data_IF_830733496717
#
_entry.id   IF_830733496717
#
_cell.length_a   1.000
_cell.length_b   1.000
_cell.length_c   1.000
_cell.angle_alpha   90.00
_cell.angle_beta   90.00
_cell.angle_gamma   90.00
#
_symmetry.space_group_name_H-M   'P 1'
#
loop_
_entity.id
_entity.type
_entity.pdbx_description
1 polymer ?
#
# COMPACT_ATOMS: atom_id res chain seq x y z
N UNK A 1 0.44 1.56 -9.46
CA UNK A 1 -0.02 2.27 -10.95
C UNK A 1 0.86 3.89 -10.70
N UNK A 2 -0.11 4.84 -10.25
CA UNK A 2 -0.13 6.45 -10.15
C UNK A 2 1.36 6.53 -9.14
N UNK A 3 1.82 5.65 -8.16
CA UNK A 3 2.74 6.44 -7.30
C UNK A 3 4.36 5.59 -7.85
N UNK A 4 4.51 4.55 -8.40
CA UNK A 4 5.81 4.32 -9.75
C UNK A 4 5.69 5.06 -10.83
N UNK A 5 4.65 4.60 -11.62
CA UNK A 5 4.52 5.78 -12.58
C UNK A 5 5.03 7.46 -12.29
N UNK A 6 4.44 8.19 -11.48
CA UNK A 6 4.56 9.48 -11.03
C UNK A 6 6.25 10.08 -10.60
N UNK A 7 6.91 8.73 -10.23
CA UNK A 7 7.81 9.03 -9.18
C UNK A 7 9.13 8.47 -10.74
N UNK A 8 9.22 7.52 -11.38
CA UNK A 8 9.54 7.48 -12.58
C UNK A 8 9.28 8.68 -13.40
N UNK A 9 8.39 9.64 -13.97
CA UNK A 9 8.37 10.62 -14.70
C UNK A 9 8.91 11.65 -13.95
N UNK A 10 8.86 12.06 -12.46
CA UNK A 10 9.65 12.99 -11.54
C UNK A 10 11.30 12.74 -12.04
N UNK A 11 11.59 11.36 -12.27
CA UNK A 11 12.97 11.14 -12.15
C UNK A 11 13.66 11.51 -13.71
N UNK A 12 12.36 11.26 -14.03
CA UNK A 12 12.95 11.89 -16.41
C UNK A 12 12.62 13.16 -16.36
N UNK A 13 12.27 13.54 -15.44
CA UNK A 13 11.51 15.29 -15.70
C UNK A 13 12.70 16.22 -14.27
N UNK A 14 13.50 15.50 -13.38
CA UNK A 14 15.23 15.73 -13.01
C UNK A 14 15.97 16.16 -13.90
N UNK A 15 15.97 14.99 -14.49
CA UNK A 15 17.47 14.60 -15.51
C UNK A 15 17.29 15.97 -16.57
N UNK A 16 16.16 15.73 -17.00
CA UNK A 16 15.33 17.20 -18.01
C UNK A 16 15.91 18.27 -17.83
N UNK A 17 15.71 18.87 -16.35
CA UNK A 17 15.78 20.20 -15.72
C UNK A 17 14.65 20.76 -15.76
N UNK A 18 12.87 19.99 -16.01
CA UNK A 18 12.21 20.84 -16.26
C UNK A 18 12.02 21.28 -15.04
N UNK A 19 10.94 22.31 -14.85
CA UNK A 19 10.47 23.07 -13.60
C UNK A 19 9.42 22.82 -12.75
N UNK A 20 9.20 21.80 -13.47
CA UNK A 20 7.55 21.14 -13.13
C UNK A 20 7.83 20.11 -12.05
N UNK A 21 8.98 19.50 -12.21
CA UNK A 21 9.75 18.00 -11.60
C UNK A 21 8.69 18.18 -10.77
N UNK A 22 8.92 18.56 -9.28
CA UNK A 22 8.59 18.61 -8.28
C UNK A 22 7.29 18.45 -8.00
N UNK A 23 6.60 18.82 -8.45
CA UNK A 23 4.95 18.79 -8.47
C UNK A 23 4.70 17.43 -8.80
N UNK A 24 4.87 16.20 -9.51
CA UNK A 24 4.76 14.65 -9.64
C UNK A 24 4.77 14.11 -7.86
N UNK A 25 5.23 14.61 -6.91
CA UNK A 25 4.82 13.95 -5.65
C UNK A 25 4.18 14.82 -5.15
N UNK A 26 3.84 15.71 -5.28
CA UNK A 26 2.34 15.97 -4.50
C UNK A 26 1.08 15.09 -5.06
N UNK A 27 1.12 16.05 -6.54
CA UNK A 27 0.32 15.49 -7.51
C UNK A 27 -0.37 14.08 -6.95
N UNK A 28 0.79 12.93 -6.92
CA UNK A 28 0.56 11.53 -6.83
C UNK A 28 -0.30 11.20 -5.37
N UNK A 29 0.05 12.14 -4.44
CA UNK A 29 -0.41 11.73 -2.90
C UNK A 29 -1.70 12.72 -2.71
N UNK A 30 -2.09 13.19 -3.78
CA UNK A 30 -3.54 13.63 -3.68
C UNK A 30 -4.30 12.78 -4.53
N UNK A 31 -4.06 12.27 -5.48
CA UNK A 31 -4.70 11.48 -6.49
C UNK A 31 -4.76 10.04 -5.35
N UNK A 32 -3.39 9.55 -5.02
CA UNK A 32 -3.49 8.20 -4.11
C UNK A 32 -4.47 8.64 -3.06
N UNK A 33 -4.64 9.72 -2.47
CA UNK A 33 -5.69 9.90 -0.93
C UNK A 33 -7.35 10.12 -1.73
N UNK A 34 -7.01 10.55 -3.08
CA UNK A 34 -9.03 10.67 -3.56
C UNK A 34 -8.99 9.41 -4.11
N UNK A 35 -8.63 8.19 -4.71
CA UNK A 35 -8.33 7.03 -5.14
C UNK A 35 -8.54 6.53 -3.83
N UNK A 36 -8.07 5.96 -2.71
CA UNK A 36 -8.10 5.53 -1.27
C UNK A 36 -9.66 5.38 -0.83
N UNK A 37 -9.73 6.71 -0.86
CA UNK A 37 -11.67 7.19 -0.57
C UNK A 37 -12.09 6.42 -0.56
N UNK A 38 -12.18 5.66 -1.74
CA UNK A 38 -13.23 4.77 -2.97
C UNK A 38 -13.12 3.62 -1.72
N UNK A 39 -11.97 2.94 -1.11
CA UNK A 39 -11.72 1.83 -0.71
C UNK A 39 -11.90 2.04 0.91
N UNK A 40 -11.79 3.25 1.52
CA UNK A 40 -12.43 3.34 3.01
C UNK A 40 -13.86 3.51 2.83
N UNK A 41 -14.41 3.96 1.84
CA UNK A 41 -16.26 4.00 1.58
C UNK A 41 -16.17 2.40 1.57
N UNK A 42 -15.46 1.78 0.49
CA UNK A 42 -16.25 0.01 0.44
C UNK A 42 -15.73 -0.79 1.41
N UNK A 43 -14.71 -0.23 2.22
CA UNK A 43 -14.69 -1.09 3.62
C UNK A 43 -15.50 -1.10 4.85
N UNK A 44 -16.26 0.61 4.88
CA UNK A 44 -16.66 1.00 5.82
C UNK A 44 -18.40 0.30 5.52
N UNK A 45 -18.88 -0.12 4.08
CA UNK A 45 -20.01 -0.14 3.95
C UNK A 45 -20.37 -1.27 3.00
N UNK A 46 -18.76 -2.03 2.57
CA UNK A 46 -19.20 -3.38 1.94
C UNK A 46 -18.16 -4.50 2.36
N UNK A 47 -17.41 -4.41 3.66
CA UNK A 47 -16.49 -5.13 4.04
C UNK A 47 -16.93 -6.73 4.33
N UNK A 48 -18.22 -7.10 4.18
CA UNK A 48 -18.67 -7.93 4.31
C UNK A 48 -19.09 -8.97 2.79
N UNK A 49 -19.80 -8.16 2.20
CA UNK A 49 -19.83 -8.81 0.56
C UNK A 49 -18.57 -8.47 0.12
N UNK A 50 -17.69 -7.89 0.17
CA UNK A 50 -15.89 -8.23 -0.22
C UNK A 50 -15.51 -9.51 0.02
N UNK A 51 -15.49 -9.95 1.27
CA UNK A 51 -15.12 -11.18 1.95
C UNK A 51 -15.90 -12.69 1.30
N UNK A 52 -17.35 -12.17 0.70
CA UNK A 52 -18.09 -13.40 0.45
C UNK A 52 -18.00 -13.21 -1.09
N UNK A 53 -17.62 -12.83 -1.47
CA UNK A 53 -17.37 -12.36 -3.28
C UNK A 53 -15.71 -13.21 -2.94
N UNK A 54 -14.95 -12.96 -2.47
CA UNK A 54 -13.32 -13.75 -2.18
C UNK A 54 -13.70 -15.16 -2.38
N UNK A 55 -14.90 -16.03 -1.92
CA UNK A 55 -14.80 -16.97 -1.13
C UNK A 55 -14.86 -17.54 0.39
N UNK A 56 -14.90 -16.26 1.34
CA UNK A 56 -15.08 -16.93 2.56
C UNK A 56 -16.77 -16.95 3.02
N UNK A 57 -16.63 -18.21 3.61
CA UNK A 57 -17.78 -19.03 4.59
C UNK A 57 -17.99 -17.39 5.11
N UNK A 58 -19.52 -17.93 5.38
CA UNK A 58 -20.12 -16.90 7.18
C UNK A 58 -19.45 -17.20 8.65
N UNK A 59 -19.04 -18.04 9.06
CA UNK A 59 -17.67 -18.06 9.95
C UNK A 59 -16.76 -17.55 9.86
N UNK A 60 -15.85 -17.28 8.45
CA UNK A 60 -14.68 -16.64 8.07
C UNK A 60 -14.89 -15.21 8.27
N UNK A 61 -16.12 -15.01 7.50
CA UNK A 61 -17.01 -13.26 7.90
C UNK A 61 -17.01 -12.80 8.95
N UNK A 62 -17.58 -13.88 9.69
CA UNK A 62 -18.20 -13.35 11.50
C UNK A 62 -16.59 -12.89 12.11
N UNK A 63 -15.14 -13.62 12.22
CA UNK A 63 -14.22 -13.05 12.49
C UNK A 63 -13.44 -12.14 11.97
N UNK A 64 -13.16 -12.20 10.82
CA UNK A 64 -12.76 -11.39 9.80
C UNK A 64 -13.19 -9.89 9.24
N UNK A 65 -14.61 -9.59 9.16
CA UNK A 65 -15.19 -8.11 9.27
C UNK A 65 -14.27 -7.19 9.69
N UNK A 66 -13.93 -7.09 10.99
CA UNK A 66 -13.34 -6.35 11.45
C UNK A 66 -12.28 -5.70 10.95
N UNK A 67 -11.94 -6.79 10.83
CA UNK A 67 -9.82 -6.89 10.19
C UNK A 67 -9.79 -6.27 9.09
N UNK A 68 -11.15 -6.59 8.35
CA UNK A 68 -11.09 -6.03 6.70
C UNK A 68 -11.61 -4.57 6.80
N UNK A 69 -12.18 -4.05 7.40
CA UNK A 69 -13.04 -2.33 7.59
C UNK A 69 -11.58 -2.29 8.38
N UNK A 70 -11.21 -2.29 9.13
CA UNK A 70 -9.67 -1.63 9.71
C UNK A 70 -8.74 -1.32 9.07
N UNK A 71 -8.56 -2.75 8.11
CA UNK A 71 -7.55 -2.49 6.86
C UNK A 71 -7.92 -1.82 5.49
N UNK A 72 -9.33 -2.01 5.30
CA UNK A 72 -9.93 -0.84 4.63
C UNK A 72 -9.96 0.50 4.71
N UNK A 73 -10.13 1.10 6.01
CA UNK A 73 -9.89 2.55 6.53
C UNK A 73 -8.95 2.87 6.30
N UNK A 74 -7.42 2.24 6.73
CA UNK A 74 -6.22 2.92 6.69
C UNK A 74 -6.20 2.80 4.96
N UNK A 75 -6.18 2.25 4.25
CA UNK A 75 -6.10 2.39 2.81
C UNK A 75 -5.19 3.75 2.37
N UNK A 76 -5.89 4.85 2.84
CA UNK A 76 -4.79 6.10 2.39
C UNK A 76 -3.12 6.02 2.83
N UNK A 77 -3.01 5.30 3.71
CA UNK A 77 -1.84 5.38 4.19
C UNK A 77 -0.83 4.72 3.78
N UNK A 78 -1.54 3.39 3.57
CA UNK A 78 -1.00 2.46 2.82
C UNK A 78 -0.66 2.93 1.04
N UNK A 79 -1.07 3.37 0.36
CA UNK A 79 -1.31 4.08 -0.78
C UNK A 79 -0.44 4.88 -0.79
N UNK A 80 -0.49 6.13 0.59
CA UNK A 80 0.64 7.06 0.51
C UNK A 80 1.89 6.49 0.93
N UNK A 81 2.36 5.35 1.78
CA UNK A 81 3.47 5.06 1.49
C UNK A 81 4.21 4.16 0.50
N UNK A 82 3.35 3.40 -0.17
CA UNK A 82 3.61 3.17 -1.59
C UNK A 82 4.26 4.55 -2.46
N UNK A 83 3.63 5.26 -2.53
CA UNK A 83 4.19 6.60 -3.23
C UNK A 83 5.71 7.11 -2.64
N UNK A 84 5.41 7.32 -1.43
CA UNK A 84 6.68 7.79 -0.92
C UNK A 84 7.44 6.96 -1.00
N UNK A 85 7.81 5.61 -0.80
CA UNK A 85 8.81 4.81 -1.01
C UNK A 85 9.45 4.66 -2.41
N UNK A 86 8.54 4.51 -3.72
CA UNK A 86 9.16 4.88 -5.09
C UNK A 86 9.39 6.24 -4.70
N UNK A 87 8.99 7.21 -4.73
CA UNK A 87 9.77 8.83 -4.70
C UNK A 87 11.39 8.66 -4.04
N UNK A 88 11.61 8.45 -2.99
CA UNK A 88 12.89 8.04 -2.01
C UNK A 88 13.34 6.76 -3.22
N UNK A 89 12.91 6.04 -4.03
CA UNK A 89 14.33 4.83 -4.22
C UNK A 89 14.43 5.53 -5.37
N UNK A 90 13.14 6.33 -6.03
CA UNK A 90 13.99 6.79 -7.45
C UNK A 90 14.45 8.36 -7.14
N UNK A 91 14.49 9.20 -6.15
CA UNK A 91 15.56 10.26 -6.05
C UNK A 91 16.75 9.68 -5.63
N UNK A 92 16.93 8.36 -5.85
CA UNK A 92 18.76 7.98 -5.54
C UNK A 92 18.78 7.08 -4.40
N UNK A 93 17.49 7.14 -3.39
CA UNK A 93 18.06 7.00 -1.98
C UNK A 93 17.28 5.32 -2.00
N UNK A 94 17.62 4.30 -2.96
CA UNK A 94 17.18 2.64 -2.70
C UNK A 94 17.43 1.93 -0.94
N UNK A 95 18.27 2.59 -0.78
CA UNK A 95 19.09 2.17 0.38
C UNK A 95 17.93 2.22 1.75
N UNK A 96 17.22 3.70 1.96
CA UNK A 96 16.47 3.90 2.82
C UNK A 96 15.05 3.57 2.39
N UNK A 97 14.83 3.49 1.66
CA UNK A 97 13.31 2.93 0.99
C UNK A 97 13.48 1.29 1.30
N UNK A 98 14.52 0.75 1.27
CA UNK A 98 14.39 -0.99 1.21
C UNK A 98 14.42 -1.23 3.14
N UNK A 99 15.26 0.03 3.93
CA UNK A 99 15.03 0.03 5.38
C UNK A 99 14.28 0.51 5.55
N UNK A 100 13.25 1.43 5.42
CA UNK A 100 12.04 1.63 5.50
C UNK A 100 10.99 0.46 5.17
N UNK A 101 10.92 -0.48 4.20
CA UNK A 101 10.21 -1.97 4.63
C UNK A 101 10.66 -2.76 5.23
N UNK A 102 12.24 -3.09 5.62
CA UNK A 102 12.30 -3.81 6.21
C UNK A 102 11.90 -3.46 8.36
N UNK A 103 11.91 -2.73 8.30
CA UNK A 103 11.49 -1.81 9.82
C UNK A 103 9.95 -1.69 9.65
N UNK A 104 9.91 -1.08 8.58
CA UNK A 104 8.18 -1.35 8.69
C UNK A 104 7.47 -2.82 8.85
N UNK A 105 7.45 -3.54 8.29
CA UNK A 105 7.72 -5.29 8.51
C UNK A 105 8.20 -5.73 9.68
N UNK A 106 9.01 -5.62 10.14
CA UNK A 106 10.17 -5.96 11.58
C UNK A 106 8.72 -5.84 12.51
N UNK A 107 8.33 -3.93 12.56
CA UNK A 107 6.76 -3.45 13.77
C UNK A 107 5.91 -4.34 13.60
N UNK A 108 5.47 -4.67 12.23
CA UNK A 108 4.34 -5.28 11.98
C UNK A 108 4.63 -6.68 12.61
N UNK A 109 5.72 -7.92 12.69
CA UNK A 109 5.46 -8.69 13.36
C UNK A 109 5.33 -8.86 14.93
N UNK A 110 6.45 -8.09 15.47
CA UNK A 110 6.40 -7.47 16.22
C UNK A 110 5.22 -6.96 17.43
N UNK A 111 4.39 -5.77 16.62
CA UNK A 111 3.50 -5.30 16.80
C UNK A 111 1.89 -6.47 16.95
N UNK A 112 2.35 -7.01 15.89
CA UNK A 112 0.98 -8.47 15.60
C UNK A 112 1.05 -8.94 16.96
N UNK A 113 2.13 -9.78 17.58
CA UNK A 113 2.52 -10.28 19.22
C UNK A 113 1.80 -9.47 20.16
N UNK A 114 1.97 -8.26 19.72
CA UNK A 114 2.04 -7.39 21.14
C UNK A 114 0.49 -7.42 21.18
N UNK A 115 -0.35 -6.69 20.16
CA UNK A 115 -1.67 -6.35 20.34
C UNK A 115 -2.23 -7.56 19.93
N UNK A 116 -1.94 -8.79 19.80
CA UNK A 116 -2.83 -10.26 19.55
C UNK A 116 -3.21 -10.71 21.12
N UNK A 117 -1.50 -10.84 21.41
CA UNK A 117 -1.92 -11.33 22.95
C UNK A 117 -1.25 -11.00 24.32
N UNK A 118 -0.44 -10.09 24.37
CA UNK A 118 -0.56 -9.53 25.85
C UNK A 118 -1.67 -8.50 25.85
N UNK A 119 -2.44 -7.65 24.42
CA UNK A 119 -3.23 -6.52 24.50
C UNK A 119 -5.11 -7.83 24.35
N UNK A 120 -4.80 -8.68 24.33
CA UNK A 120 -5.77 -9.15 24.04
C UNK A 120 -7.16 -8.92 23.22
N UNK A 121 -6.14 -8.15 21.72
CA UNK A 121 -6.95 -7.78 20.96
C UNK A 121 -7.50 -8.55 19.99
N UNK A 122 -6.71 -9.83 19.68
CA UNK A 122 -6.79 -10.86 19.18
C UNK A 122 -6.78 -10.42 17.72
N UNK A 123 -7.70 -10.83 16.51
CA UNK A 123 -7.43 -10.66 14.93
C UNK A 123 -7.97 -8.63 15.22
N UNK A 124 -8.33 -7.86 15.87
CA UNK A 124 -8.47 -6.84 15.24
C UNK A 124 -7.03 -5.48 16.03
N UNK A 125 -6.22 -6.40 17.01
CA UNK A 125 -4.68 -6.38 17.28
C UNK A 125 -3.88 -6.44 16.08
N UNK A 126 -4.11 -7.77 15.18
CA UNK A 126 -3.06 -8.10 13.97
C UNK A 126 -3.62 -6.42 12.57
N UNK A 127 -4.98 -6.48 12.62
CA UNK A 127 -5.56 -5.43 11.61
C UNK A 127 -5.17 -4.14 12.05
N UNK A 128 -4.59 -3.68 13.62
CA UNK A 128 -4.04 -2.40 13.39
C UNK A 128 -2.80 -2.64 13.46
N UNK A 129 -1.37 -3.63 13.87
CA UNK A 129 -0.17 -3.40 13.53
C UNK A 129 -0.28 -3.72 12.29
N UNK A 130 -0.91 -4.32 11.11
CA UNK A 130 -0.72 -3.85 9.73
C UNK A 130 -1.04 -2.53 9.30
N UNK A 131 -2.14 -1.86 9.93
CA UNK A 131 -2.91 -0.49 9.65
C UNK A 131 -1.97 0.61 9.98
N UNK A 132 -0.60 0.47 10.89
CA UNK A 132 0.26 1.11 11.55
C UNK A 132 1.50 0.83 10.97
N UNK A 133 2.02 -0.29 10.64
CA UNK A 133 3.52 -0.57 9.99
C UNK A 133 3.28 0.47 8.61
N UNK A 134 2.54 1.25 7.97
CA UNK A 134 3.04 1.72 7.12
C UNK A 134 3.24 3.39 7.18
N UNK A 135 2.64 3.61 8.46
CA UNK A 135 3.23 4.94 8.84
C UNK A 135 4.64 5.05 9.81
N UNK A 136 5.16 3.48 9.96
CA UNK A 136 6.53 3.54 10.23
C UNK A 136 7.80 3.83 8.88
N UNK A 137 6.94 3.16 7.71
CA UNK A 137 7.63 3.12 6.22
C UNK A 137 7.72 4.43 5.72
N UNK A 138 6.60 5.17 6.03
CA UNK A 138 6.63 7.03 5.71
C UNK A 138 7.49 7.63 6.70
N UNK A 139 7.47 7.70 7.97
CA UNK A 139 8.40 7.94 8.95
C UNK A 139 9.79 7.95 8.65
N UNK A 140 10.39 6.58 8.27
CA UNK A 140 11.92 6.53 7.64
C UNK A 140 12.08 6.92 6.58
N UNK A 141 11.36 6.98 5.58
CA UNK A 141 11.13 7.51 4.34
C UNK A 141 11.22 9.08 4.32
N UNK A 142 10.32 9.71 5.19
CA UNK A 142 10.43 11.27 5.51
C UNK A 142 11.83 11.73 5.83
N UNK A 143 12.38 11.33 6.26
CA UNK A 143 14.14 11.96 7.05
C UNK A 143 14.83 11.62 5.81
N UNK A 144 14.81 10.98 4.57
CA UNK A 144 15.46 11.02 3.30
C UNK A 144 14.96 12.75 2.90
N UNK A 145 13.06 13.21 2.66
CA UNK A 145 12.59 14.68 2.37
C UNK A 145 13.74 15.61 3.19
N UNK A 146 13.70 15.16 4.49
CA UNK A 146 14.43 16.37 5.14
C UNK A 146 15.98 16.86 5.22
N UNK A 147 16.65 15.67 4.33
CA UNK A 147 17.82 15.35 4.02
C UNK A 147 18.55 16.64 3.34
N UNK A 148 19.50 16.95 3.10
CA UNK A 148 20.36 17.90 2.22
C UNK A 148 20.20 17.07 0.82
N UNK A 149 20.59 15.50 1.24
CA UNK A 149 20.31 14.79 -0.50
C UNK A 149 19.02 14.83 -1.19
N UNK A 150 18.07 15.02 -0.50
CA UNK A 150 17.00 14.44 -1.07
C UNK A 150 17.07 15.56 -2.60
N UNK A 151 16.68 15.34 -3.80
CA UNK A 151 15.90 16.48 -4.85
C UNK A 151 15.11 17.03 -4.75
N UNK A 152 13.67 15.66 -3.53
CA UNK A 152 12.39 15.96 -3.88
C UNK A 152 12.08 17.32 -3.26
N UNK A 153 11.43 18.22 -3.66
CA UNK A 153 10.88 19.35 -3.08
C UNK A 153 10.08 19.22 -2.75
N UNK A 154 8.89 20.01 -1.38
CA UNK A 154 7.50 19.44 -0.80
C UNK A 154 7.28 20.77 -1.52
N UNK A 155 6.36 20.83 -2.60
CA UNK A 155 6.18 21.91 -3.27
C UNK A 155 4.16 21.44 -3.28
N UNK A 156 3.55 22.35 -2.52
CA UNK A 156 1.95 22.06 -2.66
C UNK A 156 1.65 22.91 -4.21
N UNK A 157 0.59 21.64 -5.17
CA UNK A 157 -0.05 22.16 -6.10
C UNK A 157 -1.02 21.86 -6.12
N UNK A 158 -1.54 22.87 -7.05
CA UNK A 158 -3.17 21.86 -7.47
C UNK A 158 -3.23 20.87 -8.40
N UNK A 159 -4.24 19.81 -7.58
CA UNK A 159 -4.06 18.65 -8.45
C UNK A 159 -4.38 18.74 -10.27
N UNK A 160 -3.58 17.77 -10.78
CA UNK A 160 -3.44 18.05 -12.16
C UNK A 160 -3.83 16.54 -13.14
N UNK A 161 -4.73 16.63 -13.99
CA UNK A 161 -5.00 15.43 -14.49
C UNK A 161 -4.03 15.13 -15.42
N UNK A 162 -3.27 15.91 -16.35
CA UNK A 162 -2.44 15.75 -16.93
C UNK A 162 -0.79 15.02 -16.22
N UNK A 163 -0.71 15.71 -15.41
CA UNK A 163 -0.02 15.28 -14.81
C UNK A 163 0.06 13.61 -14.06
N UNK A 164 -1.49 13.59 -13.26
CA UNK A 164 -1.74 11.85 -13.29
C UNK A 164 -2.28 11.18 -14.61
N UNK A 165 -2.30 11.70 -15.25
CA UNK A 165 -2.11 10.60 -16.85
C UNK A 165 -0.87 10.31 -17.38
N UNK A 166 0.03 11.36 -17.52
CA UNK A 166 1.28 11.27 -17.73
C UNK A 166 2.57 10.21 -16.91
N UNK A 167 1.68 10.23 -15.67
CA UNK A 167 2.20 9.11 -14.32
C UNK A 167 1.95 7.85 -14.95
N UNK A 168 0.57 7.86 -14.78
CA UNK A 168 0.28 6.40 -14.75
C UNK A 168 0.33 5.60 -16.27
N UNK A 169 0.42 6.36 -17.24
CA UNK A 169 1.03 6.20 -18.48
C UNK A 169 2.34 4.84 -18.25
N UNK A 170 3.13 6.01 -17.44
CA UNK A 170 4.88 5.06 -17.16
C UNK A 170 4.65 3.59 -16.08
N UNK A 171 3.43 3.77 -15.42
CA UNK A 171 3.42 2.87 -14.35
C UNK A 171 2.28 1.89 -14.52
N UNK A 172 1.97 1.75 -15.71
CA UNK A 172 0.88 0.59 -16.29
C UNK A 172 1.85 -0.42 -16.32
N UNK A 173 3.21 -0.83 -16.32
CA UNK A 173 4.18 -2.40 -16.39
C UNK A 173 4.01 -2.69 -14.65
N UNK A 174 3.88 -1.66 -14.29
CA UNK A 174 4.20 -2.12 -12.31
C UNK A 174 2.05 -2.70 -12.19
N UNK A 175 1.36 -2.09 -12.69
CA UNK A 175 -0.03 -2.28 -12.33
C UNK A 175 -0.30 -3.86 -13.18
N UNK A 176 0.32 -3.71 -14.56
CA UNK A 176 0.08 -5.43 -14.94
C UNK A 176 0.95 -6.43 -13.70
N UNK A 177 1.72 -6.11 -13.50
CA UNK A 177 2.86 -6.96 -12.71
C UNK A 177 2.17 -6.99 -11.27
N UNK A 178 1.62 -6.13 -10.20
CA UNK A 178 0.44 -6.51 -9.39
C UNK A 178 -0.96 -7.21 -9.69
N UNK A 179 -1.09 -6.45 -11.05
CA UNK A 179 -2.50 -7.63 -10.88
C UNK A 179 -2.60 -8.89 -11.66
N UNK A 180 -0.92 -9.18 -12.38
CA UNK A 180 -0.96 -10.85 -12.82
C UNK A 180 -1.21 -11.24 -11.38
N UNK A 181 0.00 -10.86 -10.25
CA UNK A 181 -0.06 -11.66 -8.77
C UNK A 181 -0.92 -11.71 -8.38
N UNK A 182 -2.02 -10.68 -7.91
CA UNK A 182 -3.14 -10.30 -7.63
C UNK A 182 -4.26 -11.90 -8.40
N UNK A 183 -4.11 -12.01 -9.71
CA UNK A 183 -4.70 -12.76 -10.40
C UNK A 183 -4.19 -14.46 -10.03
N UNK A 184 -2.90 -14.30 -10.06
CA UNK A 184 -2.28 -16.06 -9.23
C UNK A 184 -2.83 -16.39 -8.56
N UNK A 185 -2.88 -15.47 -7.00
CA UNK A 185 -2.98 -15.45 -6.00
C UNK A 185 -4.52 -16.32 -5.74
N UNK A 186 -5.05 -14.85 -6.60
CA UNK A 186 -7.04 -15.50 -6.25
C UNK A 186 -7.55 -16.73 -6.67
N UNK A 187 -6.90 -17.27 -8.08
CA UNK A 187 -6.61 -18.50 -8.67
C UNK A 187 -5.91 -19.80 -7.72
N UNK A 188 -4.79 -19.30 -7.38
CA UNK A 188 -4.69 -20.59 -6.21
C UNK A 188 -5.53 -20.96 -4.85
N UNK A 189 -6.17 -19.30 -4.70
CA UNK A 189 -7.01 -19.69 -3.18
C UNK A 189 -7.94 -20.58 -3.69
N UNK A 190 -8.51 -20.39 -4.69
CA UNK A 190 -9.92 -21.12 -5.18
C UNK A 190 -9.66 -22.62 -5.77
N UNK A 191 -8.26 -22.80 -5.91
CA UNK A 191 -8.27 -24.03 -6.62
C UNK A 191 -7.91 -25.23 -5.18
N UNK A 192 -7.27 -24.38 -4.56
CA UNK A 192 -6.99 -24.92 -3.28
C UNK A 192 -8.01 -24.98 -1.81
N UNK A 193 -8.76 -24.35 -2.01
CA UNK A 193 -10.28 -24.42 -1.45
C UNK A 193 -11.01 -25.22 -1.73
N UNK A 194 -11.05 -25.51 -3.14
CA UNK A 194 -11.92 -26.67 -3.50
C UNK A 194 -10.97 -28.04 -3.50
N UNK A 195 -10.06 -28.01 -3.22
CA UNK A 195 -9.41 -29.52 -2.74
C UNK A 195 -8.84 -29.69 -1.53
N UNK A 196 -8.15 -28.89 -0.59
CA UNK A 196 -8.04 -28.94 0.99
C UNK A 196 -8.96 -27.77 1.83
N UNK A 197 -9.61 -27.78 1.37
CA UNK A 197 -10.78 -26.66 2.11
C UNK A 197 -9.73 -25.64 2.88
N UNK A 198 -10.62 -24.73 3.65
CA UNK A 198 -10.05 -23.58 4.69
C UNK A 198 -9.09 -23.93 5.24
N UNK A 199 -8.54 -25.09 5.62
CA UNK A 199 -6.79 -25.51 6.22
C UNK A 199 -6.08 -25.49 5.16
N UNK A 200 -6.09 -26.14 4.13
CA UNK A 200 -5.25 -25.56 2.77
C UNK A 200 -4.93 -24.14 2.47
N UNK A 201 -5.92 -23.60 2.42
CA UNK A 201 -5.81 -22.10 2.38
C UNK A 201 -5.10 -21.28 2.98
N UNK A 202 -5.11 -21.74 4.54
CA UNK A 202 -4.33 -20.93 5.86
C UNK A 202 -2.85 -21.56 5.56
N UNK A 203 -2.60 -22.86 5.58
CA UNK A 203 -1.35 -23.17 5.18
C UNK A 203 -0.94 -22.37 3.99
N UNK A 204 -1.31 -22.45 2.36
CA UNK A 204 -0.86 -21.40 1.76
C UNK A 204 -0.14 -20.11 2.43
N UNK A 205 -1.22 -19.23 2.47
CA UNK A 205 -1.15 -18.16 3.51
C UNK A 205 0.62 -18.11 4.23
N UNK A 206 0.81 -19.08 4.92
CA UNK A 206 1.86 -19.06 5.55
C UNK A 206 3.27 -18.87 4.65
N UNK A 207 3.45 -19.47 3.63
CA UNK A 207 3.77 -19.48 2.36
C UNK A 207 4.45 -18.61 1.76
#
# INVERSE_FOLDING_TARGET
>A
MIGVGSAIRYAISKIKKDADADDYFWNALIWCILSSMLFVFAGIFFSADIMRVLGADEHIVAVGNNYTKIFMCFAPMFMCNYVTNAFVRNDGAPGIAMSATLFSSLFNIVFDYILMFPMNLGMEGAALATALSPIIGMGICSIHFFSKKSSVRLVVCKPSVRKLVAGSQLGVSAFVGEMSSAVITLAFNFVILKLAGNVGVAAYGVV
#
